data_IF_411019627904
#
_entry.id   IF_411019627904
#
_cell.length_a   1.000
_cell.length_b   1.000
_cell.length_c   1.000
_cell.angle_alpha   90.00
_cell.angle_beta   90.00
_cell.angle_gamma   90.00
#
_symmetry.space_group_name_H-M   'P 1'
#
loop_
_entity.id
_entity.type
_entity.pdbx_description
1 polymer ?
#
# COMPACT_ATOMS: atom_id res chain seq x y z
N UNK A 1 -6.68 -10.54 26.16
CA UNK A 1 -5.76 -10.01 25.61
C UNK A 1 -6.40 -8.31 25.19
N UNK A 2 -5.97 -7.50 25.34
CA UNK A 2 -6.21 -6.19 24.83
C UNK A 2 -5.47 -5.38 23.94
N UNK A 3 -5.58 -5.22 22.83
CA UNK A 3 -4.68 -5.30 21.46
C UNK A 3 -5.19 -4.10 21.18
N UNK A 4 -4.11 -2.58 20.89
CA UNK A 4 -4.77 -1.80 19.75
C UNK A 4 -3.68 -1.59 18.36
N UNK A 5 -4.44 -2.06 17.33
CA UNK A 5 -4.07 -2.22 16.12
C UNK A 5 -4.23 -0.24 15.57
N UNK A 6 -3.11 -0.06 14.86
CA UNK A 6 -3.04 1.21 14.32
C UNK A 6 -2.27 1.54 13.15
N UNK A 7 -3.34 2.43 12.26
CA UNK A 7 -3.61 2.29 11.10
C UNK A 7 -3.06 3.69 10.61
N UNK A 8 -2.50 3.44 9.76
CA UNK A 8 -2.29 5.17 8.23
C UNK A 8 -3.61 4.74 7.88
N UNK A 9 -4.28 5.89 7.88
CA UNK A 9 -5.75 6.05 7.49
C UNK A 9 -4.76 6.93 5.85
N UNK A 10 -4.01 7.73 5.72
CA UNK A 10 -3.73 8.10 4.28
C UNK A 10 -3.68 7.24 3.24
N UNK A 11 -4.47 7.27 2.16
CA UNK A 11 -4.42 6.26 0.84
C UNK A 11 -5.15 4.75 1.37
N UNK A 12 -5.80 3.80 0.46
CA UNK A 12 -6.30 2.95 0.62
C UNK A 12 -5.79 1.64 0.81
N UNK A 13 -4.51 1.43 1.30
CA UNK A 13 -3.35 0.04 1.00
C UNK A 13 -3.58 0.05 2.15
N UNK A 14 -3.28 0.29 3.57
CA UNK A 14 -3.14 0.07 5.07
C UNK A 14 -4.25 -0.53 5.44
N UNK A 15 -5.64 0.20 4.87
CA UNK A 15 -6.90 0.35 5.22
C UNK A 15 -7.61 -1.23 4.57
N UNK A 16 -7.58 -1.60 3.36
CA UNK A 16 -7.55 -2.37 2.90
C UNK A 16 -7.23 -3.63 3.27
N UNK A 17 -5.49 -3.70 3.58
CA UNK A 17 -4.93 -4.98 4.49
C UNK A 17 -5.52 -5.34 5.72
N UNK A 18 -6.20 -4.06 6.30
CA UNK A 18 -7.01 -4.35 7.85
C UNK A 18 -7.54 -4.96 8.03
N UNK A 19 -8.82 -4.65 6.86
CA UNK A 19 -9.73 -5.66 6.59
C UNK A 19 -9.55 -7.24 7.10
N UNK A 20 -7.88 -7.83 6.31
CA UNK A 20 -8.29 -9.65 6.77
C UNK A 20 -7.33 -10.26 8.39
N UNK A 21 -6.52 -8.43 8.61
CA UNK A 21 -5.47 -8.63 9.70
C UNK A 21 -6.64 -8.28 11.08
N UNK A 22 -7.55 -8.00 11.14
CA UNK A 22 -8.71 -7.68 12.11
C UNK A 22 -8.95 -8.80 12.67
N UNK A 23 -9.61 -9.29 11.59
CA UNK A 23 -10.34 -10.76 12.95
C UNK A 23 -9.22 -12.06 12.61
N UNK A 24 -8.17 -11.54 12.43
CA UNK A 24 -6.98 -12.69 13.00
C UNK A 24 -6.77 -12.14 14.04
N UNK A 25 -6.79 -10.67 13.83
CA UNK A 25 -6.02 -10.37 15.79
C UNK A 25 -7.24 -10.73 16.82
N UNK A 26 -8.75 -10.22 16.62
CA UNK A 26 -9.76 -10.48 17.18
C UNK A 26 -10.04 -11.84 17.64
N UNK A 27 -9.00 -12.88 17.18
CA UNK A 27 -8.87 -14.70 17.75
C UNK A 27 -8.19 -14.35 19.13
N UNK A 28 -7.68 -13.63 19.53
CA UNK A 28 -6.45 -13.00 20.39
C UNK A 28 -6.76 -12.19 21.68
N UNK A 29 -8.06 -11.63 21.34
CA UNK A 29 -8.35 -10.82 22.37
C UNK A 29 -9.22 -9.68 21.62
N UNK A 30 -9.40 -8.72 22.82
CA UNK A 30 -10.42 -7.36 22.15
C UNK A 30 -8.89 -6.75 21.33
N UNK A 31 -9.76 -5.61 20.44
CA UNK A 31 -9.21 -5.16 19.44
C UNK A 31 -9.39 -3.89 19.27
N UNK A 32 -8.97 -3.01 19.75
CA UNK A 32 -9.70 -1.67 19.55
C UNK A 32 -8.41 -1.10 18.31
N UNK A 33 -9.37 -0.39 17.13
CA UNK A 33 -8.85 0.40 16.32
C UNK A 33 -8.50 1.80 16.71
N UNK A 34 -7.33 2.09 16.08
CA UNK A 34 -7.20 3.46 15.89
C UNK A 34 -6.27 3.67 14.51
N UNK A 35 -7.29 4.34 13.84
CA UNK A 35 -6.81 4.97 12.24
C UNK A 35 -6.52 6.70 12.71
N UNK A 36 -5.00 6.87 11.91
CA UNK A 36 -4.67 8.81 12.04
C UNK A 36 -4.56 8.85 10.05
N UNK A 37 -4.69 10.28 10.04
CA UNK A 37 -4.40 10.88 8.56
C UNK A 37 -5.89 10.92 7.90
N UNK A 38 -5.44 11.61 6.84
CA UNK A 38 -6.78 12.36 6.16
C UNK A 38 -7.24 10.90 5.52
N UNK A 39 -8.19 10.35 5.60
CA UNK A 39 -8.60 9.11 5.54
C UNK A 39 -9.17 8.99 3.97
N UNK A 40 -8.88 7.45 3.59
CA UNK A 40 -8.99 7.40 2.09
C UNK A 40 -10.50 7.15 1.87
N UNK A 41 -10.96 6.24 0.74
CA UNK A 41 -12.12 6.44 0.38
C UNK A 41 -12.61 5.27 0.79
N UNK A 42 -12.19 4.60 1.23
CA UNK A 42 -12.45 3.03 1.96
C UNK A 42 -12.67 2.87 3.43
N UNK A 43 -14.24 2.49 3.62
CA UNK A 43 -14.64 2.35 5.38
C UNK A 43 -14.12 1.17 6.10
N UNK A 44 -13.71 0.87 6.82
CA UNK A 44 -13.58 0.06 7.36
C UNK A 44 -14.85 -0.81 8.41
N UNK A 45 -15.55 -2.21 8.09
CA UNK A 45 -15.95 -2.72 8.50
C UNK A 45 -16.59 -2.66 9.77
N UNK A 46 -15.47 -2.20 10.17
CA UNK A 46 -15.22 -2.96 12.28
C UNK A 46 -15.15 -1.14 12.99
N UNK A 47 -16.01 -1.05 14.23
CA UNK A 47 -16.02 -0.02 14.80
C UNK A 47 -14.38 0.53 15.44
N UNK A 48 -14.23 1.97 15.13
CA UNK A 48 -12.52 2.70 15.14
C UNK A 48 -13.09 3.30 16.73
N UNK A 49 -12.63 2.82 17.11
CA UNK A 49 -12.27 3.87 18.48
C UNK A 49 -11.37 4.82 18.79
N UNK A 50 -10.39 5.24 17.91
CA UNK A 50 -9.64 6.38 18.03
C UNK A 50 -9.67 6.88 16.11
N UNK A 51 -10.32 8.10 15.73
CA UNK A 51 -10.07 8.86 14.59
C UNK A 51 -9.40 9.96 14.97
N UNK A 52 -7.75 9.93 14.60
CA UNK A 52 -6.93 10.74 15.02
C UNK A 52 -6.26 11.45 13.46
N UNK A 53 -6.13 12.87 13.45
CA UNK A 53 -5.30 13.56 12.39
C UNK A 53 -4.34 13.09 12.11
N UNK A 54 -3.13 12.63 12.88
CA UNK A 54 -1.59 12.36 12.98
C UNK A 54 -1.08 13.26 11.48
N UNK A 55 -0.08 12.44 11.05
CA UNK A 55 0.73 13.34 9.84
C UNK A 55 0.12 12.56 8.72
N UNK A 56 -0.06 13.29 7.84
CA UNK A 56 -0.43 13.06 6.66
C UNK A 56 0.65 13.76 5.86
N UNK A 57 0.60 12.98 4.09
CA UNK A 57 1.54 12.76 2.81
C UNK A 57 0.22 14.18 2.36
N UNK A 58 1.08 15.66 1.98
CA UNK A 58 0.22 15.78 1.19
C UNK A 58 0.94 15.80 -0.34
N UNK A 59 0.28 15.32 -1.12
CA UNK A 59 0.80 14.76 -2.70
C UNK A 59 0.55 16.44 -3.44
N UNK A 60 1.48 16.72 -4.16
CA UNK A 60 1.77 18.06 -4.51
C UNK A 60 1.04 17.50 -6.04
N UNK A 61 0.41 18.88 -7.19
CA UNK A 61 -0.10 18.68 -8.05
C UNK A 61 0.71 17.62 -9.28
N UNK A 62 1.70 18.01 -9.42
CA UNK A 62 2.98 17.47 -10.28
C UNK A 62 2.66 15.59 -10.12
N UNK A 63 2.01 15.30 -9.13
CA UNK A 63 2.43 13.52 -9.06
C UNK A 63 3.57 13.42 -8.09
N UNK A 64 3.76 14.26 -7.08
CA UNK A 64 4.28 13.73 -6.31
C UNK A 64 4.18 14.22 -4.42
N UNK A 65 4.77 13.80 -3.42
CA UNK A 65 5.07 14.44 -1.87
C UNK A 65 5.44 15.55 -2.20
N UNK A 66 4.25 16.33 -1.54
CA UNK A 66 5.27 17.76 -0.68
C UNK A 66 5.89 17.56 0.33
N UNK A 67 7.16 17.42 0.61
CA UNK A 67 7.70 16.48 2.35
C UNK A 67 7.52 18.24 3.02
N UNK A 68 7.81 19.39 2.30
CA UNK A 68 7.69 20.64 3.07
C UNK A 68 6.90 20.80 3.51
N UNK A 69 5.87 21.19 2.62
CA UNK A 69 4.45 21.25 3.09
C UNK A 69 3.34 20.12 4.06
N UNK A 70 3.31 19.07 3.87
CA UNK A 70 3.49 17.74 4.57
C UNK A 70 4.12 18.30 6.04
N UNK A 71 5.25 18.42 6.62
CA UNK A 71 5.71 19.01 7.44
C UNK A 71 5.23 20.24 8.38
N UNK A 72 5.23 20.96 7.74
CA UNK A 72 5.06 22.67 8.40
C UNK A 72 3.24 22.68 7.91
N UNK A 73 2.72 22.69 7.24
CA UNK A 73 1.09 22.31 7.43
C UNK A 73 0.48 21.82 8.57
N UNK A 74 1.15 20.78 8.94
CA UNK A 74 0.66 19.81 9.52
C UNK A 74 0.93 20.11 10.82
N UNK A 75 -0.09 20.49 11.91
CA UNK A 75 -0.51 20.80 12.60
C UNK A 75 0.28 20.53 14.17
N UNK A 76 1.77 20.41 13.72
CA UNK A 76 2.57 19.90 15.04
C UNK A 76 2.35 19.50 16.50
N UNK A 77 1.69 20.88 16.80
CA UNK A 77 1.29 20.77 18.19
C UNK A 77 0.04 20.08 18.29
N UNK A 78 -1.11 19.74 17.21
CA UNK A 78 -2.31 19.07 17.74
C UNK A 78 -1.08 17.60 17.52
N UNK A 79 -0.62 16.94 16.37
CA UNK A 79 0.06 15.50 16.53
C UNK A 79 0.89 15.48 18.05
N UNK A 80 1.56 16.12 18.29
CA UNK A 80 2.13 16.24 19.87
C UNK A 80 0.68 16.02 20.63
N UNK A 81 -0.30 16.85 21.16
CA UNK A 81 -1.38 16.69 22.00
C UNK A 81 -2.09 15.42 21.73
N UNK A 82 -2.30 14.66 20.49
CA UNK A 82 -2.63 13.66 20.49
C UNK A 82 -1.55 12.31 20.70
N UNK A 83 -0.34 12.31 20.73
CA UNK A 83 0.99 11.57 21.05
C UNK A 83 0.35 11.42 22.94
N UNK A 84 0.63 12.81 23.30
CA UNK A 84 0.39 12.52 24.91
C UNK A 84 -0.87 12.45 25.28
N UNK A 85 -1.87 12.36 24.65
CA UNK A 85 -3.38 11.86 25.47
C UNK A 85 -3.39 10.43 25.33
N UNK A 86 -3.31 9.83 24.36
CA UNK A 86 -2.85 8.61 23.85
C UNK A 86 -2.83 6.90 25.02
N UNK A 87 -3.27 7.03 25.68
CA UNK A 87 -3.20 5.83 26.87
C UNK A 87 -2.72 4.56 26.26
N UNK A 88 -1.82 4.17 26.26
CA UNK A 88 -0.92 3.06 25.66
C UNK A 88 -0.65 1.98 26.25
N UNK A 89 -0.30 2.44 27.54
CA UNK A 89 0.16 1.78 28.52
C UNK A 89 -1.49 0.65 28.82
N UNK A 90 -2.43 1.20 28.60
CA UNK A 90 -3.63 0.19 28.88
C UNK A 90 -3.67 -1.03 28.35
N UNK A 91 -3.13 -1.41 26.77
CA UNK A 91 -2.78 -1.99 26.00
C UNK A 91 -1.93 -3.44 26.53
N UNK A 92 -2.13 -4.43 25.81
CA UNK A 92 -1.45 -5.19 26.28
C UNK A 92 -0.23 -5.81 25.34
N UNK A 93 -0.83 -5.11 24.10
CA UNK A 93 -0.13 -5.80 22.69
C UNK A 93 -0.62 -3.96 22.01
N UNK A 94 0.36 -3.16 21.42
CA UNK A 94 0.38 -2.70 20.51
C UNK A 94 0.85 -2.79 18.99
N UNK A 95 0.21 -3.04 17.98
CA UNK A 95 0.52 -3.45 16.58
C UNK A 95 -0.18 -2.01 15.54
N UNK A 96 1.31 -1.85 14.97
CA UNK A 96 1.41 -0.72 13.74
C UNK A 96 1.27 -0.95 12.84
N UNK A 97 0.53 -0.47 11.87
CA UNK A 97 0.93 -0.64 10.24
C UNK A 97 0.62 1.12 9.97
N UNK A 98 2.45 1.47 9.96
CA UNK A 98 3.13 2.47 9.48
C UNK A 98 2.12 3.98 10.59
N UNK A 99 1.60 4.45 11.63
CA UNK A 99 0.86 4.73 12.45
C UNK A 99 1.45 5.83 13.17
N UNK A 100 1.99 7.37 13.01
CA UNK A 100 2.46 8.15 13.89
C UNK A 100 2.25 8.37 15.20
N UNK A 101 0.82 8.54 15.24
CA UNK A 101 0.27 8.82 16.67
C UNK A 101 1.34 7.83 17.80
N UNK A 102 0.45 6.75 17.85
CA UNK A 102 0.46 5.33 18.69
C UNK A 102 2.08 5.23 18.79
N UNK A 103 3.06 5.22 17.64
CA UNK A 103 4.20 4.45 17.78
C UNK A 103 5.11 5.46 18.58
N UNK A 104 4.91 7.06 18.32
CA UNK A 104 5.79 8.04 18.80
C UNK A 104 5.37 7.73 20.27
N UNK A 105 3.78 7.93 20.64
CA UNK A 105 3.31 7.58 21.97
C UNK A 105 4.00 6.51 22.87
N UNK A 106 4.14 4.98 22.19
CA UNK A 106 4.77 3.99 22.72
C UNK A 106 6.25 4.59 22.66
N UNK A 107 6.66 4.76 21.83
CA UNK A 107 8.50 5.57 21.76
C UNK A 107 8.75 6.59 23.27
N UNK A 108 7.47 7.08 23.66
CA UNK A 108 7.77 8.62 24.50
C UNK A 108 7.58 7.87 25.92
N UNK A 109 6.66 6.37 26.13
CA UNK A 109 6.41 6.04 26.94
C UNK A 109 7.45 4.47 27.48
N UNK A 110 8.15 4.58 26.67
CA UNK A 110 9.03 3.17 26.67
C UNK A 110 8.16 1.71 26.60
N UNK A 111 6.72 1.92 25.84
CA UNK A 111 6.33 0.57 25.64
C UNK A 111 6.59 0.27 23.88
N UNK A 112 6.84 -1.28 24.18
CA UNK A 112 6.68 -2.04 23.07
C UNK A 112 6.04 -1.58 21.66
N UNK A 113 6.11 -1.28 20.83
CA UNK A 113 5.30 -0.92 19.65
C UNK A 113 5.75 -2.02 18.84
N UNK A 114 4.93 -2.73 18.06
CA UNK A 114 5.38 -4.46 17.19
C UNK A 114 4.96 -3.31 15.78
N UNK A 115 5.58 -3.04 14.68
CA UNK A 115 5.70 -2.83 13.30
C UNK A 115 5.07 -4.09 12.67
N UNK A 116 4.07 -3.92 11.98
CA UNK A 116 3.21 -4.46 10.92
C UNK A 116 3.00 -4.25 9.78
N UNK A 117 4.10 -3.66 8.55
CA UNK A 117 3.66 -2.63 7.22
C UNK A 117 4.63 -3.61 6.03
N UNK A 118 4.25 -2.61 5.40
CA UNK A 118 5.15 -2.44 3.90
C UNK A 118 6.40 -1.91 4.34
N UNK A 119 6.05 -0.94 4.97
CA UNK A 119 7.18 0.10 5.31
C UNK A 119 8.59 -0.46 5.98
N UNK A 120 8.10 -1.13 7.06
CA UNK A 120 8.74 -2.00 7.78
C UNK A 120 9.61 -3.07 7.19
N UNK A 121 9.40 -3.41 5.95
CA UNK A 121 10.11 -4.62 5.29
C UNK A 121 10.58 -3.53 4.57
N UNK A 122 10.62 -2.53 3.85
CA UNK A 122 11.22 -1.46 2.51
C UNK A 122 12.77 -0.55 3.32
N UNK A 123 12.51 -0.91 4.72
CA UNK A 123 13.51 -0.31 5.51
C UNK A 123 14.81 -1.51 6.13
N UNK A 124 14.26 -2.95 5.70
CA UNK A 124 15.49 -4.14 6.08
C UNK A 124 17.00 -3.92 4.97
N UNK A 125 17.76 -3.94 5.49
CA UNK A 125 19.27 -3.58 4.68
C UNK A 125 19.06 -4.52 3.23
N UNK A 126 18.72 -5.59 3.31
CA UNK A 126 18.23 -6.96 2.87
C UNK A 126 17.29 -6.37 1.59
N UNK A 127 16.85 -5.42 1.91
CA UNK A 127 15.72 -4.94 1.07
C UNK A 127 16.54 -4.32 -0.54
N UNK A 128 15.58 -4.91 -1.65
CA UNK A 128 15.72 -4.02 -2.78
C UNK A 128 15.57 -2.56 -3.20
N UNK A 129 16.97 -2.22 -3.28
CA UNK A 129 17.26 -0.57 -3.36
C UNK A 129 17.44 0.05 -4.66
N UNK A 130 17.00 1.23 -5.14
CA UNK A 130 17.33 1.92 -5.81
C UNK A 130 18.18 2.08 -6.78
N UNK A 131 18.73 2.35 -7.96
CA UNK A 131 19.98 3.03 -8.05
C UNK A 131 20.65 4.54 -7.49
N UNK A 132 19.40 5.05 -7.38
CA UNK A 132 19.44 6.49 -6.97
C UNK A 132 19.12 6.41 -5.42
N UNK A 133 19.66 7.34 -5.00
CA UNK A 133 19.97 7.15 -3.38
C UNK A 133 18.94 8.47 -3.38
N UNK A 134 17.99 8.25 -2.15
CA UNK A 134 17.52 9.30 -1.21
C UNK A 134 17.55 9.41 0.35
N UNK A 135 18.49 9.67 0.78
CA UNK A 135 18.87 9.80 1.78
C UNK A 135 17.78 10.45 2.68
N UNK A 136 17.18 11.38 2.16
CA UNK A 136 15.97 12.48 2.66
C UNK A 136 14.84 11.38 3.24
N UNK A 137 14.31 10.43 2.05
CA UNK A 137 13.26 9.74 1.76
C UNK A 137 13.51 8.97 2.99
N UNK A 138 14.55 8.02 3.23
CA UNK A 138 14.61 7.23 4.14
C UNK A 138 14.91 7.79 5.12
N UNK A 139 15.50 8.65 5.96
CA UNK A 139 15.14 9.03 7.08
C UNK A 139 13.86 9.16 7.54
N UNK A 140 13.40 9.86 6.93
CA UNK A 140 12.03 10.44 6.85
C UNK A 140 10.90 8.86 7.27
N UNK A 141 11.38 8.15 6.28
CA UNK A 141 10.46 6.83 6.10
C UNK A 141 10.94 6.22 7.21
N UNK A 142 12.67 6.13 8.02
CA UNK A 142 12.29 5.79 9.25
C UNK A 142 12.31 6.28 10.34
N UNK A 143 11.95 7.28 10.49
CA UNK A 143 11.80 8.45 11.51
C UNK A 143 10.06 8.62 11.44
N UNK A 144 9.28 8.26 10.86
CA UNK A 144 7.83 8.64 10.69
C UNK A 144 6.88 7.71 11.71
N UNK A 145 7.20 6.98 11.43
CA UNK A 145 6.74 6.05 13.08
C UNK A 145 7.82 4.85 13.46
N UNK A 146 8.40 5.30 14.74
CA UNK A 146 9.43 4.64 15.07
C UNK A 146 8.72 3.22 16.27
N UNK A 147 9.43 1.86 15.71
CA UNK A 147 8.85 0.82 16.17
C UNK A 147 10.15 -0.07 16.45
N UNK A 148 10.06 -0.77 17.86
CA UNK A 148 10.57 -1.52 18.78
C UNK A 148 10.94 -3.23 18.13
N UNK A 149 10.28 -3.66 17.50
CA UNK A 149 10.02 -4.86 16.39
C UNK A 149 9.13 -4.65 15.15
N UNK A 150 10.19 -5.36 14.62
CA UNK A 150 9.56 -5.58 12.77
C UNK A 150 9.34 -6.57 12.35
N UNK A 151 7.63 -6.62 11.74
CA UNK A 151 6.97 -7.54 10.73
C UNK A 151 6.81 -7.08 9.72
N UNK A 152 7.50 -7.74 8.53
CA UNK A 152 6.59 -6.55 7.39
C UNK A 152 6.11 -7.44 5.94
N UNK A 153 5.70 -7.02 5.30
CA UNK A 153 5.41 -7.57 3.66
C UNK A 153 6.15 -6.78 2.59
N UNK A 154 6.87 -7.72 1.93
CA UNK A 154 7.39 -7.66 0.77
C UNK A 154 6.37 -8.50 -0.75
N UNK A 155 7.09 -8.21 -1.90
CA UNK A 155 7.15 -9.56 -2.94
C UNK A 155 7.92 -10.24 -2.60
N UNK A 156 8.96 -10.28 -2.21
CA UNK A 156 9.40 -11.82 -1.33
C UNK A 156 10.11 -11.75 -0.31
N UNK A 157 10.04 -12.95 0.98
CA UNK A 157 10.12 -12.92 2.16
C UNK A 157 12.20 -12.78 1.71
N UNK A 158 13.00 -11.80 2.50
CA UNK A 158 14.35 -12.11 2.38
C UNK A 158 14.90 -12.20 3.83
N UNK A 159 14.01 -11.97 4.70
CA UNK A 159 14.19 -11.42 6.14
C UNK A 159 13.54 -12.35 7.27
N UNK A 160 14.16 -13.19 7.96
CA UNK A 160 12.93 -14.16 9.05
C UNK A 160 11.67 -13.92 9.30
N UNK A 161 10.99 -12.11 9.48
CA UNK A 161 9.90 -11.58 9.71
C UNK A 161 9.46 -10.83 8.31
N UNK A 162 9.49 -11.20 7.30
CA UNK A 162 9.44 -10.15 6.08
C UNK A 162 8.62 -11.83 5.06
N UNK A 163 7.36 -11.37 5.32
CA UNK A 163 6.45 -11.97 4.22
C UNK A 163 6.11 -11.65 3.16
N UNK A 164 5.17 -12.94 2.40
CA UNK A 164 4.59 -12.13 1.46
C UNK A 164 3.30 -11.87 1.45
N UNK A 165 3.16 -10.45 0.38
CA UNK A 165 1.76 -10.05 0.37
C UNK A 165 0.50 -10.24 1.54
N UNK A 166 -0.15 -9.62 1.72
CA UNK A 166 -1.28 -10.09 2.55
C UNK A 166 -2.56 -9.37 0.56
N UNK A 167 -3.04 -10.61 0.32
CA UNK A 167 -3.81 -10.72 -1.07
C UNK A 167 -5.24 -10.70 0.11
N UNK A 168 -5.90 -9.50 -0.36
CA UNK A 168 -7.56 -9.58 -0.05
C UNK A 168 -8.36 -10.81 -0.28
N UNK A 169 -9.37 -11.51 0.75
CA UNK A 169 -9.95 -12.24 0.57
C UNK A 169 -11.35 -12.04 -0.35
N UNK A 170 -11.58 -10.57 -0.97
CA UNK A 170 -12.13 -10.51 -2.24
C UNK A 170 -11.33 -10.75 -3.35
N UNK A 171 -10.38 -10.61 -3.51
CA UNK A 171 -8.88 -10.59 -4.66
C UNK A 171 -8.68 -12.07 -4.86
N UNK A 172 -8.97 -12.81 -3.77
CA UNK A 172 -8.13 -14.68 -4.04
C UNK A 172 -9.34 -15.09 -4.23
N UNK A 173 -10.49 -14.68 -3.81
CA UNK A 173 -11.90 -15.65 -4.21
C UNK A 173 -12.64 -14.78 -5.86
N UNK A 174 -11.64 -13.91 -6.39
CA UNK A 174 -12.11 -13.95 -7.81
C UNK A 174 -11.49 -14.84 -8.79
N UNK A 175 -12.42 -15.29 -9.73
CA UNK A 175 -12.30 -16.16 -10.99
C UNK A 175 -11.07 -15.43 -11.68
N UNK A 176 -9.96 -15.85 -12.09
CA UNK A 176 -8.75 -15.12 -12.80
C UNK A 176 -9.57 -15.67 -14.22
N UNK A 177 -9.73 -14.27 -15.05
CA UNK A 177 -10.06 -14.69 -16.73
C UNK A 177 -9.34 -13.84 -17.74
N UNK A 178 -9.36 -13.78 -18.96
CA UNK A 178 -8.67 -12.56 -19.57
C UNK A 178 -9.41 -12.31 -20.97
N UNK A 179 -10.60 -11.12 -21.00
CA UNK A 179 -11.13 -10.24 -21.57
C UNK A 179 -10.58 -9.87 -22.53
N UNK A 180 -8.96 -9.07 -22.66
CA UNK A 180 -8.42 -8.27 -23.54
C UNK A 180 -8.34 -7.31 -23.36
N UNK A 181 -8.92 -6.67 -22.14
CA UNK A 181 -8.48 -5.38 -22.19
C UNK A 181 -7.68 -4.87 -20.94
N UNK A 182 -6.68 -3.28 -20.53
CA UNK A 182 -5.94 -3.65 -19.69
C UNK A 182 -6.63 -3.16 -18.68
N UNK A 183 -6.81 -3.32 -17.62
CA UNK A 183 -7.12 -2.24 -16.29
C UNK A 183 -5.70 -1.17 -15.55
N UNK A 184 -6.29 0.36 -15.78
CA UNK A 184 -4.92 1.02 -15.57
C UNK A 184 -5.71 1.78 -14.20
N UNK A 185 -4.86 1.90 -13.35
CA UNK A 185 -4.93 2.74 -12.21
C UNK A 185 -3.35 3.91 -12.00
N UNK A 186 -3.95 5.07 -12.24
CA UNK A 186 -2.57 5.62 -11.75
C UNK A 186 -2.86 7.25 -11.24
N UNK A 187 -3.55 7.32 -10.55
CA UNK A 187 -4.21 8.61 -9.79
C UNK A 187 -3.43 9.90 -8.82
N UNK A 188 -1.98 9.55 -9.61
CA UNK A 188 -1.23 10.92 -9.81
C UNK A 188 -1.39 11.89 -11.14
N UNK A 189 -1.77 10.66 -12.55
CA UNK A 189 -2.24 11.65 -13.52
C UNK A 189 -3.37 12.18 -13.88
N UNK A 190 -3.50 13.56 -14.98
CA UNK A 190 -4.73 14.06 -14.86
C UNK A 190 -5.43 13.66 -16.17
N UNK A 191 -6.84 12.95 -16.24
CA UNK A 191 -7.30 12.14 -16.74
C UNK A 191 -7.50 12.94 -18.44
N UNK A 192 -7.01 13.56 -19.38
CA UNK A 192 -6.90 14.02 -20.25
C UNK A 192 -5.59 14.21 -20.78
N UNK A 193 -5.11 14.25 -20.09
CA UNK A 193 -3.10 13.56 -20.58
C UNK A 193 -3.21 12.00 -20.75
N UNK A 194 -3.54 11.28 -19.69
CA UNK A 194 -3.41 10.24 -19.45
C UNK A 194 -4.76 9.25 -20.42
N UNK A 195 -5.47 9.84 -20.74
CA UNK A 195 -6.22 9.15 -22.07
C UNK A 195 -5.97 9.34 -23.46
N UNK A 196 -5.08 11.08 -23.44
CA UNK A 196 -4.71 11.31 -24.81
C UNK A 196 -3.49 10.17 -24.54
N UNK A 197 -2.89 9.70 -23.40
CA UNK A 197 -1.85 8.75 -24.22
C UNK A 197 -2.14 7.64 -24.28
N UNK A 198 -3.24 7.01 -23.99
CA UNK A 198 -3.74 5.72 -24.00
C UNK A 198 -4.40 5.29 -25.45
N UNK A 199 -4.99 6.52 -25.87
CA UNK A 199 -5.72 6.75 -27.38
C UNK A 199 -4.61 5.90 -28.24
N UNK A 200 -3.15 6.55 -28.10
CA UNK A 200 -2.07 6.28 -28.99
C UNK A 200 -1.67 4.62 -29.41
N UNK A 201 -2.59 3.60 -28.59
CA UNK A 201 -2.26 2.03 -28.63
C UNK A 201 -3.93 2.02 -28.71
N UNK A 202 -4.10 2.01 -30.10
CA UNK A 202 -5.99 1.83 -30.40
C UNK A 202 -6.30 0.41 -30.58
N UNK A 203 -5.47 -0.10 -30.69
CA UNK A 203 -5.36 -1.86 -30.74
C UNK A 203 -5.64 -2.53 -29.44
N UNK A 204 -6.03 -1.68 -28.46
CA UNK A 204 -6.15 -2.67 -26.67
C UNK A 204 -6.85 -1.55 -26.36
N UNK A 205 -7.83 -2.14 -25.56
CA UNK A 205 -9.15 -1.62 -24.57
C UNK A 205 -8.65 -1.33 -23.31
N UNK A 206 -9.00 0.00 -22.76
CA UNK A 206 -8.25 0.50 -21.77
C UNK A 206 -9.68 1.10 -20.60
N UNK A 207 -9.58 -0.27 -19.58
CA UNK A 207 -10.21 0.24 -18.16
C UNK A 207 -9.32 1.06 -17.05
N UNK A 208 -9.97 2.47 -17.66
CA UNK A 208 -9.32 3.31 -16.58
C UNK A 208 -10.28 3.88 -15.14
N UNK A 209 -9.50 3.77 -14.35
CA UNK A 209 -9.80 3.88 -12.87
C UNK A 209 -9.26 5.59 -12.27
N UNK A 210 -10.28 6.28 -11.75
CA UNK A 210 -10.27 7.95 -11.63
C UNK A 210 -10.79 8.16 -10.47
N UNK A 211 -9.64 8.90 -9.88
CA UNK A 211 -10.13 9.87 -8.78
C UNK A 211 -11.16 11.05 -8.88
N UNK A 212 -10.56 11.49 -10.49
CA UNK A 212 -11.13 13.03 -10.74
C UNK A 212 -12.37 12.37 -11.74
N UNK A 213 -13.07 11.38 -11.97
CA UNK A 213 -13.47 11.30 -12.89
C UNK A 213 -15.15 11.16 -11.96
N UNK A 214 -16.15 11.25 -12.09
CA UNK A 214 -17.66 10.87 -11.19
C UNK A 214 -18.65 10.11 -12.07
N UNK A 215 -18.43 9.84 -13.33
CA UNK A 215 -19.19 9.36 -14.26
C UNK A 215 -18.27 8.10 -15.22
N UNK A 216 -18.76 6.74 -15.35
CA UNK A 216 -18.06 6.28 -16.69
C UNK A 216 -18.03 6.39 -17.62
N UNK A 217 -17.13 6.85 -19.00
CA UNK A 217 -17.12 7.29 -20.21
C UNK A 217 -16.23 6.24 -20.99
N UNK A 218 -16.92 6.39 -22.17
CA UNK A 218 -16.20 5.31 -23.06
C UNK A 218 -15.61 6.57 -24.50
N UNK A 219 -14.17 6.97 -24.36
CA UNK A 219 -13.51 7.82 -25.32
C UNK A 219 -12.99 6.75 -26.84
N UNK A 220 -13.36 6.21 -27.66
CA UNK A 220 -12.65 5.26 -28.22
C UNK A 220 -12.67 4.35 -27.72
N UNK A 221 -11.27 3.46 -27.88
CA UNK A 221 -10.86 2.19 -26.72
C UNK A 221 -10.45 2.60 -25.48
N UNK A 222 -11.08 3.44 -24.78
CA UNK A 222 -10.86 3.85 -23.29
C UNK A 222 -12.15 4.15 -22.43
N UNK A 223 -12.22 3.58 -21.90
CA UNK A 223 -13.41 3.47 -20.75
C UNK A 223 -12.89 4.04 -19.44
N UNK A 224 -13.34 5.36 -19.47
CA UNK A 224 -12.73 5.69 -17.61
C UNK A 224 -14.32 6.13 -16.89
N UNK A 225 -13.37 5.81 -15.77
CA UNK A 225 -14.98 5.56 -14.62
C UNK A 225 -14.07 5.64 -13.80
N UNK A 226 -15.22 6.16 -11.99
CA UNK A 226 -14.80 6.49 -11.06
C UNK A 226 -14.17 5.21 -9.98
N UNK A 227 -13.56 5.54 -9.21
CA UNK A 227 -12.47 4.39 -8.47
C UNK A 227 -14.09 3.93 -7.61
N UNK A 228 -14.26 2.55 -7.99
CA UNK A 228 -15.05 1.81 -6.99
C UNK A 228 -14.49 0.55 -6.98
N UNK A 229 -14.23 0.13 -5.27
CA UNK A 229 -13.48 -1.37 -5.05
C UNK A 229 -13.80 -2.43 -5.63
N UNK A 230 -15.03 -3.20 -6.07
CA UNK A 230 -15.71 -4.05 -6.45
C UNK A 230 -15.15 -4.59 -8.21
N UNK A 231 -15.86 -2.85 -8.19
CA UNK A 231 -15.52 -3.15 -10.05
C UNK A 231 -13.88 -3.11 -10.70
N UNK A 232 -13.04 -2.31 -9.62
CA UNK A 232 -11.85 -2.43 -10.03
C UNK A 232 -11.26 -3.75 -9.51
N UNK A 233 -11.53 -4.01 -8.84
CA UNK A 233 -11.03 -5.85 -8.43
C UNK A 233 -11.80 -6.82 -9.68
N UNK A 234 -12.99 -6.35 -10.12
CA UNK A 234 -13.55 -7.22 -11.26
C UNK A 234 -12.62 -7.43 -12.40
N UNK A 235 -12.47 -5.77 -12.76
CA UNK A 235 -11.60 -5.53 -14.05
C UNK A 235 -10.18 -5.94 -14.06
N UNK A 236 -9.64 -5.83 -12.81
CA UNK A 236 -8.11 -6.49 -12.44
C UNK A 236 -8.20 -8.40 -13.13
N UNK A 237 -9.08 -9.19 -12.39
CA UNK A 237 -9.17 -9.96 -12.68
C UNK A 237 -9.46 -10.41 -14.14
N UNK A 238 -10.49 -9.59 -14.42
CA UNK A 238 -10.72 -10.10 -16.08
C UNK A 238 -9.67 -9.42 -17.09
N UNK A 239 -8.85 -8.78 -16.58
CA UNK A 239 -7.94 -8.07 -17.38
C UNK A 239 -6.82 -9.06 -18.45
N UNK A 240 -6.33 -8.63 -19.34
CA UNK A 240 -4.80 -8.99 -19.64
C UNK A 240 -3.69 -8.74 -18.88
N UNK A 241 -4.10 -7.34 -18.52
CA UNK A 241 -2.68 -7.33 -17.42
C UNK A 241 -3.15 -5.12 -17.12
N UNK A 242 -2.01 -5.60 -16.12
CA UNK A 242 -2.46 -4.14 -15.63
C UNK A 242 -1.67 -2.91 -15.30
N UNK A 243 -1.53 -1.83 -15.52
CA UNK A 243 -0.99 -0.64 -15.46
C UNK A 243 -0.90 0.31 -13.99
N UNK A 244 -0.12 0.30 -13.49
CA UNK A 244 -0.37 1.13 -12.25
C UNK A 244 0.79 1.65 -12.15
N UNK A 245 0.29 2.79 -10.45
CA UNK A 245 2.08 3.55 -9.36
C UNK A 245 2.19 1.63 -8.69
N UNK A 246 3.89 2.39 -8.50
CA UNK A 246 4.61 1.06 -8.06
C UNK A 246 4.09 1.02 -6.17
N UNK A 247 2.37 1.36 -5.95
CA UNK A 247 2.76 1.23 -4.62
C UNK A 247 2.54 -0.56 -3.96
N UNK A 248 1.84 -1.11 -2.99
CA UNK A 248 2.15 -2.30 -2.68
C UNK A 248 1.13 -2.90 -3.01
N UNK A 249 -0.24 -2.83 -2.51
CA UNK A 249 -1.28 -3.65 -2.81
C UNK A 249 -1.34 -3.93 -4.18
N UNK A 250 -1.79 -3.40 -5.06
CA UNK A 250 -2.06 -3.06 -5.96
C UNK A 250 -1.74 -4.42 -6.98
N UNK A 251 0.22 -3.95 -7.30
CA UNK A 251 0.98 -4.69 -8.04
C UNK A 251 1.02 -6.63 -7.05
N UNK A 252 1.30 -6.15 -5.71
CA UNK A 252 0.74 -7.60 -5.48
C UNK A 252 -0.29 -8.67 -5.78
N UNK A 253 -1.86 -7.44 -5.85
CA UNK A 253 -2.79 -8.19 -6.36
C UNK A 253 -3.20 -8.47 -7.30
N UNK A 254 -2.40 -7.61 -8.79
CA UNK A 254 -1.91 -7.87 -9.99
C UNK A 254 -1.43 -8.93 -10.00
N UNK A 255 -0.28 -9.18 -9.88
CA UNK A 255 0.88 -10.23 -9.87
C UNK A 255 -0.35 -11.94 -9.21
N UNK A 256 -0.84 -11.37 -8.25
CA UNK A 256 -1.31 -12.90 -7.70
C UNK A 256 -2.34 -13.31 -8.60
N UNK A 257 -3.03 -12.15 -9.53
CA UNK A 257 -4.13 -12.79 -10.45
C UNK A 257 -3.43 -13.12 -11.19
N UNK A 258 -2.11 -13.26 -11.74
CA UNK A 258 -1.31 -13.64 -12.87
C UNK A 258 -1.59 -12.78 -14.49
N UNK A 259 -1.12 -11.46 -13.59
CA UNK A 259 -1.49 -10.19 -14.50
C UNK A 259 -0.14 -9.68 -15.02
N UNK A 260 0.12 -9.16 -16.41
CA UNK A 260 1.07 -8.49 -16.63
C UNK A 260 0.63 -7.45 -16.17
N UNK A 261 1.98 -6.92 -15.90
CA UNK A 261 2.14 -6.03 -14.97
C UNK A 261 3.11 -4.83 -15.22
N UNK A 262 2.93 -3.69 -15.60
CA UNK A 262 3.71 -2.17 -15.67
C UNK A 262 3.43 -1.65 -14.60
N UNK A 263 4.65 -1.04 -14.01
CA UNK A 263 4.32 -0.01 -13.11
C UNK A 263 5.23 1.42 -13.10
N UNK A 264 4.06 2.73 -13.11
CA UNK A 264 5.20 3.54 -12.44
C UNK A 264 5.06 4.46 -11.33
N UNK A 265 6.30 4.21 -10.86
CA UNK A 265 6.51 5.01 -9.42
C UNK A 265 6.02 6.86 -9.75
N UNK A 266 5.42 6.42 -8.44
CA UNK A 266 5.07 8.49 -8.50
C UNK A 266 6.50 8.93 -7.78
N UNK A 267 6.25 10.82 -8.47
CA UNK A 267 7.78 11.19 -8.24
C UNK A 267 7.45 11.62 -7.43
N UNK A 268 9.18 11.47 -6.38
CA UNK A 268 9.45 11.79 -4.76
C UNK A 268 8.40 11.29 -4.15
N UNK A 269 8.31 10.09 -4.22
CA UNK A 269 7.83 9.01 -3.64
C UNK A 269 8.55 7.82 -2.88
N UNK A 270 9.68 7.95 -2.07
CA UNK A 270 10.72 7.03 -2.04
C UNK A 270 10.16 5.54 -2.00
N UNK A 271 9.21 5.22 -1.29
CA UNK A 271 8.26 4.12 -1.21
C UNK A 271 8.45 3.50 -2.10
N UNK A 272 7.58 4.21 -3.21
CA UNK A 272 7.28 3.31 -4.80
C UNK A 272 8.68 3.69 -5.31
N UNK A 273 9.61 4.49 -5.37
CA UNK A 273 10.81 3.90 -6.06
C UNK A 273 11.32 2.78 -5.07
N UNK A 274 11.13 2.36 -3.92
CA UNK A 274 11.94 1.00 -3.22
C UNK A 274 10.76 0.10 -4.17
N UNK A 275 9.90 -0.13 -4.12
CA UNK A 275 8.85 -1.02 -4.58
C UNK A 275 9.03 -1.26 -6.43
N UNK A 276 9.28 -0.22 -6.54
CA UNK A 276 9.80 -0.36 -8.34
C UNK A 276 11.10 -0.71 -8.43
N UNK A 277 11.68 -1.13 -7.59
CA UNK A 277 13.20 -1.58 -7.47
C UNK A 277 13.44 -3.12 -7.45
N UNK A 278 12.42 -3.50 -6.43
CA UNK A 278 11.55 -4.63 -6.20
C UNK A 278 11.45 -5.27 -7.50
N UNK A 279 10.62 -4.48 -7.89
CA UNK A 279 9.27 -5.42 -9.17
C UNK A 279 10.35 -5.51 -9.95
N UNK A 280 11.31 -4.69 -10.51
CA UNK A 280 12.11 -4.78 -11.65
C UNK A 280 12.93 -5.53 -11.72
N UNK A 281 13.49 -6.13 -10.37
CA UNK A 281 14.54 -7.02 -10.18
C UNK A 281 13.26 -8.38 -10.17
N UNK A 282 12.17 -8.35 -10.08
CA UNK A 282 11.50 -9.38 -10.17
C UNK A 282 11.17 -9.49 -11.70
N UNK A 283 11.32 -8.73 -12.80
CA UNK A 283 11.11 -8.69 -13.86
C UNK A 283 9.73 -7.84 -14.53
N UNK A 284 9.07 -7.06 -13.65
CA UNK A 284 8.64 -6.64 -13.78
C UNK A 284 9.29 -4.89 -14.88
N UNK A 285 8.48 -4.38 -15.69
CA UNK A 285 8.59 -3.15 -16.68
C UNK A 285 8.31 -2.50 -15.73
N UNK A 286 9.20 -1.38 -15.42
CA UNK A 286 9.62 -0.05 -14.54
C UNK A 286 9.63 0.94 -15.71
N UNK A 287 8.61 2.15 -15.80
CA UNK A 287 9.01 3.37 -16.28
C UNK A 287 8.63 4.30 -15.65
N UNK A 288 9.49 5.29 -15.80
CA UNK A 288 9.37 6.94 -14.78
C UNK A 288 8.36 8.01 -15.32
N UNK A 289 7.17 7.51 -16.70
CA UNK A 289 6.64 8.22 -16.55
C UNK A 289 6.00 7.89 -17.83
N UNK A 290 4.81 9.14 -18.31
CA UNK A 290 4.17 8.28 -19.92
C UNK A 290 4.63 8.78 -21.05
N UNK A 291 5.80 9.76 -20.65
CA UNK A 291 6.64 10.51 -22.37
C UNK A 291 6.82 9.47 -22.58
N UNK A 292 7.34 10.06 -24.47
CA UNK A 292 7.18 9.27 -25.59
C UNK A 292 8.46 8.47 -25.59
N UNK A 293 9.30 8.68 -25.14
CA UNK A 293 10.44 7.88 -24.98
C UNK A 293 10.25 6.50 -24.31
N UNK A 294 9.09 6.27 -23.70
CA UNK A 294 9.05 5.50 -22.95
C UNK A 294 8.02 4.26 -23.75
N UNK A 295 7.37 4.87 -25.27
CA UNK A 295 6.38 4.56 -25.80
C UNK A 295 6.91 2.68 -26.38
N UNK A 296 8.06 2.59 -26.83
CA UNK A 296 8.44 1.61 -27.23
C UNK A 296 8.22 0.41 -25.69
N UNK A 297 9.07 0.54 -24.58
CA UNK A 297 8.59 -0.22 -23.41
C UNK A 297 7.45 -0.65 -23.05
N UNK A 298 6.50 0.55 -23.44
CA UNK A 298 4.88 0.19 -23.39
C UNK A 298 4.20 -0.42 -24.46
N UNK A 299 4.95 -0.53 -25.74
CA UNK A 299 4.10 -1.26 -26.65
C UNK A 299 4.72 -2.82 -26.44
N UNK A 300 6.01 -3.53 -26.15
CA UNK A 300 6.58 -4.39 -26.03
C UNK A 300 5.80 -5.07 -24.86
N UNK A 301 5.56 -4.54 -23.78
CA UNK A 301 5.05 -5.05 -22.63
C UNK A 301 3.43 -5.45 -23.46
N UNK A 302 3.14 -4.56 -23.67
CA UNK A 302 1.25 -5.19 -24.48
C UNK A 302 1.72 -6.43 -25.44
N UNK A 303 2.50 -6.35 -26.41
CA UNK A 303 2.29 -7.16 -27.13
C UNK A 303 2.86 -8.52 -26.57
N UNK A 304 4.48 -8.29 -25.79
CA UNK A 304 5.51 -9.70 -25.30
C UNK A 304 5.60 -9.65 -23.63
N UNK A 305 4.66 -9.18 -23.11
CA UNK A 305 5.36 -9.08 -21.82
C UNK A 305 4.24 -10.31 -21.43
N UNK A 306 5.33 -10.61 -20.41
CA UNK A 306 4.85 -12.18 -19.63
C UNK A 306 3.89 -11.78 -18.45
N UNK A 307 3.54 -13.01 -17.83
CA UNK A 307 2.69 -13.07 -16.52
C UNK A 307 4.08 -13.58 -15.48
N UNK A 308 4.19 -13.35 -14.44
CA UNK A 308 5.07 -14.05 -13.48
C UNK A 308 4.41 -14.52 -12.30
N UNK A 309 5.01 -15.70 -12.36
CA UNK A 309 4.30 -16.58 -11.73
C UNK A 309 4.83 -16.48 -10.06
N UNK A 310 4.14 -16.07 -8.88
CA UNK A 310 4.37 -15.54 -7.69
C UNK A 310 3.71 -16.74 -6.94
N UNK A 311 4.31 -17.00 -5.68
CA UNK A 311 3.61 -17.67 -4.38
C UNK A 311 3.46 -16.88 -3.14
N UNK A 312 1.73 -16.55 -3.01
CA UNK A 312 1.46 -15.07 -2.26
C UNK A 312 0.37 -16.18 -1.25
N UNK A 313 0.75 -17.30 -0.55
CA UNK A 313 -0.07 -18.13 0.44
C UNK A 313 -0.66 -17.09 1.26
N UNK A 314 -1.97 -17.68 1.63
CA UNK A 314 -2.40 -17.42 2.67
C UNK A 314 -2.49 -17.30 4.39
N UNK A 315 -1.26 -16.83 4.42
CA UNK A 315 -0.72 -16.81 5.90
C UNK A 315 -0.86 -16.24 6.78
N UNK A 316 -1.83 -15.25 6.60
CA UNK A 316 -2.01 -13.57 7.44
C UNK A 316 -2.10 -14.18 8.91
N UNK A 317 -3.02 -15.20 9.34
CA UNK A 317 -3.40 -15.89 10.32
C UNK A 317 -1.93 -16.66 10.80
N UNK A 318 -1.23 -17.05 10.10
CA UNK A 318 0.17 -17.30 11.02
C UNK A 318 1.06 -16.38 11.23
N UNK A 319 0.85 -15.31 10.52
CA UNK A 319 1.76 -14.09 10.78
C UNK A 319 1.21 -13.54 12.64
N UNK A 320 0.09 -13.55 12.66
CA UNK A 320 -0.51 -13.14 13.49
C UNK A 320 -0.26 -13.64 14.67
N UNK A 321 -0.45 -15.14 14.50
CA UNK A 321 -0.15 -16.39 15.97
C UNK A 321 1.36 -16.10 16.41
N UNK A 322 2.16 -15.73 15.27
CA UNK A 322 3.77 -15.66 15.23
C UNK A 322 3.93 -14.39 16.47
N UNK A 323 3.50 -13.11 15.69
CA UNK A 323 3.47 -12.09 16.59
C UNK A 323 3.28 -11.82 18.23
N UNK A 324 2.33 -12.94 18.11
CA UNK A 324 1.26 -12.73 19.37
C UNK A 324 2.63 -14.02 20.20
N UNK A 325 2.54 -14.80 19.80
CA UNK A 325 3.82 -15.81 20.55
C UNK A 325 5.05 -15.43 20.78
N UNK A 326 5.42 -14.65 20.01
CA UNK A 326 6.76 -14.12 20.40
C UNK A 326 6.81 -12.53 21.48
N UNK A 327 5.55 -12.32 21.73
CA UNK A 327 5.56 -10.67 22.20
C UNK A 327 4.46 -11.41 23.63
N UNK A 328 4.36 -12.34 23.87
CA UNK A 328 3.36 -12.80 25.02
C UNK A 328 4.45 -13.55 26.14
N UNK A 329 4.52 -13.16 27.61
CA UNK A 329 5.35 -13.84 28.09
C UNK A 329 4.51 -15.15 28.25
N UNK A 330 5.54 -15.82 28.09
CA UNK A 330 5.45 -17.05 28.53
C UNK A 330 5.04 -17.53 29.90
N UNK A 331 3.82 -17.98 30.29
CA UNK A 331 3.24 -17.89 31.73
C UNK A 331 3.92 -19.61 31.81
N UNK A 332 4.71 -18.80 32.71
CA UNK A 332 5.58 -19.86 33.37
C UNK A 332 4.45 -20.87 34.37
N UNK A 333 3.92 -21.70 33.78
CA UNK A 333 3.03 -22.69 34.92
C UNK A 333 3.98 -23.25 36.29
#
# INVERSE_FOLDING_TARGET
MKILYAIQGTGNGHLSRAMDVIPCLQKHGTVEILISGIQGDLILPFPVKYQLRGLSFIFGKSGGVDLWKTFFKSQIRKLIKEINVLDVEKYDLVINDFEPVSSWACYLKDIPCIGLSHQAAVLSDNAPKPDEKDMIGKLILKNYAPITQTYGFHFSSFDKNIFTPVIRKQVRDMAITNEGHYTVYLPAYDDKRLIAKLLQFNDYEWDVFSKHNKKTVKIKNVTIQPIDNQKFIISMASSAGVLCGAGFETPAEALFLKKKLLVIPMKNQFEQHLNAAALKQMGVPVIKNLKPKYDLVLSTWLEKGSVLEVDFPDITQQIIDKIIADHLPIKSN
#
